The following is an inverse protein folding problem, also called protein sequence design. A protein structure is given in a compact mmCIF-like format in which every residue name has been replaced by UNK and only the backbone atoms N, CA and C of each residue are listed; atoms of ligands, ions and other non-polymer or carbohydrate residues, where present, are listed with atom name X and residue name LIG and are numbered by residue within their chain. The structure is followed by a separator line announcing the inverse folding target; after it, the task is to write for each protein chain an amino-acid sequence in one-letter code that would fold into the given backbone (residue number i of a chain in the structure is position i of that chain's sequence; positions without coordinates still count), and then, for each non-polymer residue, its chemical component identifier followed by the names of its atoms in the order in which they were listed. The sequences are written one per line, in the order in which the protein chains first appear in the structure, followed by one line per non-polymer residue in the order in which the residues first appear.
data_IF_083018770390
#
_entry.id   IF_083018770390
#
_cell.length_a   1.000
_cell.length_b   1.000
_cell.length_c   1.000
_cell.angle_alpha   90.00
_cell.angle_beta   90.00
_cell.angle_gamma   90.00
#
_symmetry.space_group_name_H-M   'P 1'
#
loop_
_entity.id
_entity.type
_entity.pdbx_description
1 polymer ?
#
# COMPACT_ATOMS: atom_id res chain seq x y z
N UNK A 1 6.05 -23.26 14.91
CA UNK A 1 5.03 -24.56 14.52
C UNK A 1 3.69 -24.32 14.23
N UNK A 2 2.93 -24.58 15.81
CA UNK A 2 1.58 -24.55 16.09
C UNK A 2 0.79 -23.64 15.27
N UNK A 3 1.17 -22.20 15.58
CA UNK A 3 0.43 -21.17 15.19
C UNK A 3 0.45 -20.57 13.75
N UNK A 4 1.37 -20.94 12.77
CA UNK A 4 1.68 -21.14 11.73
C UNK A 4 0.88 -21.54 10.50
N UNK A 5 0.03 -22.79 11.27
CA UNK A 5 -1.00 -24.26 11.00
C UNK A 5 -2.43 -23.63 11.43
N UNK A 6 -2.42 -22.44 12.07
CA UNK A 6 -3.68 -21.63 12.38
C UNK A 6 -4.13 -20.98 11.03
N UNK A 7 -3.12 -20.27 10.45
CA UNK A 7 -3.28 -19.36 9.39
C UNK A 7 -3.34 -19.79 7.77
N UNK A 8 -2.88 -21.26 7.85
CA UNK A 8 -2.93 -22.12 6.73
C UNK A 8 -4.61 -22.85 6.78
N UNK A 9 -5.46 -22.92 7.72
CA UNK A 9 -6.69 -23.10 8.03
C UNK A 9 -7.44 -22.63 8.17
N UNK A 10 -6.87 -20.98 8.26
CA UNK A 10 -7.79 -19.91 7.68
C UNK A 10 -8.28 -19.60 6.38
N UNK A 11 -6.85 -19.67 5.28
CA UNK A 11 -7.12 -19.62 3.96
C UNK A 11 -7.77 -20.53 3.36
N UNK A 12 -7.17 -21.91 3.78
CA UNK A 12 -8.93 -23.00 3.14
C UNK A 12 -10.36 -22.77 3.55
N UNK A 13 -10.49 -22.21 4.94
CA UNK A 13 -11.92 -22.30 5.55
C UNK A 13 -12.30 -21.20 4.01
N UNK A 14 -12.16 -20.32 4.09
CA UNK A 14 -12.74 -19.22 2.93
C UNK A 14 -12.91 -19.77 1.89
N UNK A 15 -12.40 -20.74 1.06
CA UNK A 15 -12.70 -21.39 -0.24
C UNK A 15 -14.05 -22.67 -0.09
N UNK A 16 -14.25 -23.27 1.35
CA UNK A 16 -15.14 -23.99 1.50
C UNK A 16 -16.63 -23.47 1.64
N UNK A 17 -16.83 -22.34 1.96
CA UNK A 17 -18.36 -21.93 2.29
C UNK A 17 -18.48 -21.22 0.87
N UNK A 18 -19.63 -21.83 0.12
CA UNK A 18 -20.24 -21.48 -0.52
C UNK A 18 -21.73 -21.05 -0.25
N UNK A 19 -22.14 -19.70 -0.52
CA UNK A 19 -23.05 -18.80 -0.29
C UNK A 19 -23.04 -17.75 1.11
N UNK A 20 -21.94 -17.63 1.71
CA UNK A 20 -21.68 -16.54 3.12
C UNK A 20 -21.23 -15.39 2.21
N UNK A 21 -22.13 -14.43 3.08
CA UNK A 21 -21.45 -12.90 2.43
C UNK A 21 -20.02 -12.53 2.93
N UNK A 22 -19.46 -11.82 2.24
CA UNK A 22 -17.97 -11.19 2.97
C UNK A 22 -17.82 -11.07 4.19
N UNK A 23 -18.81 -10.07 4.58
CA UNK A 23 -19.32 -9.35 5.86
C UNK A 23 -19.24 -10.95 7.12
N UNK A 24 -20.34 -11.96 6.85
CA UNK A 24 -19.90 -13.09 7.88
C UNK A 24 -19.02 -14.06 7.34
N UNK A 25 -18.50 -13.62 6.56
CA UNK A 25 -17.03 -14.25 6.33
C UNK A 25 -16.28 -13.87 7.25
N UNK A 26 -15.87 -12.64 7.06
CA UNK A 26 -14.99 -11.74 8.36
C UNK A 26 -15.18 -11.68 9.62
N UNK A 27 -16.54 -11.68 9.57
CA UNK A 27 -16.71 -11.94 10.80
C UNK A 27 -16.27 -13.47 11.65
N UNK A 28 -16.42 -14.44 11.00
CA UNK A 28 -16.34 -15.61 11.24
C UNK A 28 -14.39 -15.72 11.43
N UNK A 29 -13.63 -14.83 11.02
CA UNK A 29 -12.06 -15.10 10.70
C UNK A 29 -12.10 -13.72 12.20
N UNK A 30 -12.83 -13.01 12.80
CA UNK A 30 -12.36 -12.27 13.67
C UNK A 30 -12.47 -12.88 15.46
N UNK A 31 -13.00 -14.44 15.39
CA UNK A 31 -12.69 -15.72 15.76
C UNK A 31 -13.35 -14.54 17.66
N UNK A 32 -12.78 -14.58 18.62
CA UNK A 32 -12.96 -14.03 19.98
C UNK A 32 -13.32 -12.64 19.71
N UNK A 33 -12.97 -12.16 18.76
CA UNK A 33 -13.26 -10.61 18.69
C UNK A 33 -14.71 -9.63 17.73
N UNK A 34 -15.00 -11.12 17.34
CA UNK A 34 -16.76 -11.39 16.72
C UNK A 34 -17.58 -10.04 17.28
N UNK A 35 -17.58 -10.37 19.11
CA UNK A 35 -18.37 -9.37 19.59
C UNK A 35 -18.14 -8.13 19.21
N UNK A 36 -16.83 -7.48 19.37
CA UNK A 36 -16.59 -5.96 19.31
C UNK A 36 -17.44 -5.54 17.75
N UNK A 37 -16.92 -6.49 16.80
CA UNK A 37 -17.65 -6.18 15.54
C UNK A 37 -18.91 -5.81 15.06
N UNK A 38 -19.79 -6.85 15.93
CA UNK A 38 -21.21 -6.63 16.16
C UNK A 38 -21.47 -5.47 16.99
N UNK A 39 -20.96 -5.15 17.99
CA UNK A 39 -21.43 -4.06 18.19
C UNK A 39 -21.41 -2.72 17.32
N UNK A 40 -20.20 -2.93 16.52
CA UNK A 40 -20.15 -1.51 15.51
C UNK A 40 -21.29 -1.39 14.51
N UNK A 41 -21.39 -3.03 14.38
CA UNK A 41 -22.93 -3.06 13.13
C UNK A 41 -24.39 -2.78 13.73
N UNK A 42 -24.48 -3.30 15.05
CA UNK A 42 -25.72 -2.73 15.96
C UNK A 42 -25.51 -1.01 16.36
N UNK A 43 -24.38 -0.24 16.59
CA UNK A 43 -24.32 0.92 16.65
C UNK A 43 -25.13 1.55 15.57
N UNK A 44 -24.56 1.44 14.33
CA UNK A 44 -25.20 2.06 13.11
C UNK A 44 -26.60 1.41 12.73
N UNK A 45 -27.23 0.64 12.76
CA UNK A 45 -28.39 -0.02 13.00
C UNK A 45 -29.11 0.77 11.74
N UNK A 46 -29.75 2.20 12.80
CA UNK A 46 -30.47 2.89 11.77
C UNK A 46 -29.61 3.79 11.40
N UNK A 47 -28.65 4.33 10.94
CA UNK A 47 -28.13 4.84 9.82
C UNK A 47 -27.15 4.29 8.90
N UNK A 48 -28.10 4.39 8.03
CA UNK A 48 -27.77 3.21 6.75
C UNK A 48 -26.42 3.59 5.99
N UNK A 49 -25.87 4.93 5.95
CA UNK A 49 -24.52 5.04 5.16
C UNK A 49 -23.20 5.12 6.45
N UNK A 50 -23.63 5.00 7.62
CA UNK A 50 -22.85 4.37 8.72
C UNK A 50 -22.53 2.90 8.68
N UNK A 51 -23.80 2.06 8.41
CA UNK A 51 -23.63 0.73 8.92
C UNK A 51 -23.27 0.32 7.23
N UNK A 52 -23.30 0.87 6.38
CA UNK A 52 -22.77 0.46 5.40
C UNK A 52 -20.97 0.82 5.35
N UNK A 53 -20.58 2.13 5.81
CA UNK A 53 -19.16 1.95 6.13
C UNK A 53 -18.74 1.13 7.19
N UNK A 54 -18.82 0.84 8.13
CA UNK A 54 -18.91 -0.35 9.45
C UNK A 54 -18.74 -1.68 8.20
N UNK A 55 -19.99 -2.01 7.48
CA UNK A 55 -19.76 -3.38 6.89
C UNK A 55 -17.98 -3.17 5.90
N UNK A 56 -17.86 -2.69 5.30
CA UNK A 56 -16.56 -2.02 4.70
C UNK A 56 -15.53 -1.85 4.97
N UNK A 57 -15.55 -1.64 6.31
CA UNK A 57 -14.22 -1.73 7.05
C UNK A 57 -14.37 -3.55 7.56
N UNK A 58 -15.36 -4.18 8.04
CA UNK A 58 -14.82 -5.34 8.83
C UNK A 58 -14.59 -6.46 7.39
N UNK A 59 -15.42 -5.94 6.34
CA UNK A 59 -15.42 -7.20 4.84
C UNK A 59 -13.72 -6.98 4.79
N UNK A 60 -12.84 -5.97 4.92
CA UNK A 60 -11.82 -5.97 4.03
C UNK A 60 -10.92 -5.77 4.81
N UNK A 61 -11.01 -5.59 6.46
CA UNK A 61 -10.33 -6.16 7.36
C UNK A 61 -8.98 -7.63 7.60
N UNK A 62 -9.46 -8.21 7.23
CA UNK A 62 -9.21 -9.47 7.39
C UNK A 62 -7.86 -10.04 6.72
N UNK A 63 -6.87 -9.04 5.90
CA UNK A 63 -5.86 -8.78 5.62
C UNK A 63 -4.79 -8.04 5.83
N UNK A 64 -5.54 -6.97 6.84
CA UNK A 64 -4.99 -6.06 7.64
C UNK A 64 -4.18 -6.53 9.05
N UNK A 65 -2.78 -6.15 9.33
CA UNK A 65 -2.03 -6.59 9.91
C UNK A 65 -0.99 -5.67 10.72
N UNK A 66 -0.46 -5.57 11.68
CA UNK A 66 0.79 -5.10 12.26
C UNK A 66 1.67 -5.91 12.92
N UNK A 67 2.65 -5.45 13.20
CA UNK A 67 3.55 -5.98 14.36
C UNK A 67 3.46 -5.21 15.40
N UNK A 68 3.98 -5.63 16.51
CA UNK A 68 4.23 -5.22 17.80
C UNK A 68 5.30 -6.29 18.52
N UNK A 69 6.22 -5.67 19.53
CA UNK A 69 6.95 -6.03 20.57
C UNK A 69 8.26 -4.72 20.78
N UNK A 70 8.74 -5.00 21.19
CA UNK A 70 9.99 -4.43 21.84
C UNK A 70 10.63 -3.94 20.77
N UNK A 71 11.23 -5.24 19.61
CA UNK A 71 12.40 -4.49 18.51
C UNK A 71 11.38 -3.30 17.99
N UNK A 72 9.79 -3.57 17.77
CA UNK A 72 9.12 -2.31 16.82
C UNK A 72 9.02 -1.12 17.50
N UNK A 73 8.95 -0.85 18.85
CA UNK A 73 8.70 0.22 19.67
C UNK A 73 10.42 1.12 18.93
N UNK A 74 11.26 0.11 19.33
CA UNK A 74 13.04 -0.01 19.23
C UNK A 74 13.09 1.23 17.58
N UNK A 75 12.89 0.33 16.73
CA UNK A 75 12.90 1.00 15.53
C UNK A 75 11.58 2.53 15.29
N UNK A 76 11.01 2.34 16.24
CA UNK A 76 10.51 4.45 16.08
C UNK A 76 11.27 5.11 16.36
N UNK A 77 11.85 4.95 17.33
CA UNK A 77 13.10 5.51 17.70
C UNK A 77 13.72 6.32 16.74
N UNK A 78 13.98 5.66 15.86
CA UNK A 78 14.95 6.47 14.29
C UNK A 78 13.99 7.62 13.85
N UNK A 79 12.64 7.33 13.58
CA UNK A 79 11.52 8.30 12.88
C UNK A 79 11.75 9.62 13.63
N UNK A 80 11.17 9.42 15.62
CA UNK A 80 11.42 10.18 16.98
C UNK A 80 12.97 11.31 16.28
N UNK A 81 13.63 10.51 16.32
CA UNK A 81 15.32 11.14 16.08
C UNK A 81 15.58 12.16 15.29
N UNK A 82 15.11 11.33 14.04
CA UNK A 82 15.12 12.29 12.98
C UNK A 82 14.74 14.09 12.72
N UNK A 83 13.81 13.66 13.73
CA UNK A 83 12.47 14.79 13.85
C UNK A 83 12.99 15.71 15.03
N UNK A 84 14.08 14.72 16.04
CA UNK A 84 13.94 16.11 17.43
C UNK A 84 15.97 16.39 17.45
N UNK A 85 16.73 16.06 15.92
CA UNK A 85 17.73 15.98 16.68
C UNK A 85 18.51 16.82 14.91
N UNK A 86 19.82 16.88 15.11
CA UNK A 86 20.40 17.53 13.98
C UNK A 86 21.49 16.54 13.13
N UNK A 87 21.15 15.25 13.87
CA UNK A 87 21.95 14.24 13.33
C UNK A 87 21.87 13.61 11.81
N UNK A 88 22.55 13.17 11.01
CA UNK A 88 22.12 12.17 10.09
C UNK A 88 22.18 11.07 10.28
N UNK A 89 21.12 10.37 9.13
CA UNK A 89 20.20 9.12 9.07
C UNK A 89 21.42 8.23 9.82
N UNK A 90 22.86 8.54 8.79
CA UNK A 90 23.73 6.96 9.34
C UNK A 90 24.24 7.21 10.40
N UNK A 91 24.07 8.63 11.22
CA UNK A 91 24.49 8.80 12.57
C UNK A 91 23.78 7.81 13.83
N UNK A 92 22.18 8.36 13.31
CA UNK A 92 20.98 7.70 14.05
C UNK A 92 20.94 6.30 13.68
N UNK A 93 20.81 5.85 12.81
CA UNK A 93 20.86 4.28 12.56
C UNK A 93 22.11 3.75 13.20
N UNK A 94 23.26 3.94 13.09
CA UNK A 94 24.55 3.27 13.39
C UNK A 94 24.30 3.10 14.92
N UNK A 95 24.07 5.00 15.66
CA UNK A 95 23.65 4.58 17.02
C UNK A 95 22.63 3.52 17.70
N UNK A 96 21.07 3.70 16.75
CA UNK A 96 20.65 2.29 17.01
C UNK A 96 20.51 0.79 16.87
N UNK A 97 21.70 0.91 15.44
CA UNK A 97 22.31 -0.42 15.57
C UNK A 97 23.10 -0.54 16.51
N UNK A 98 23.83 -0.15 17.51
CA UNK A 98 24.99 -0.11 18.26
C UNK A 98 24.05 -0.67 19.64
N UNK A 99 22.74 0.15 19.64
CA UNK A 99 22.16 -0.41 21.05
C UNK A 99 21.47 -1.35 20.71
N UNK A 100 21.39 -1.92 19.82
CA UNK A 100 20.17 -2.96 19.64
C UNK A 100 21.56 -3.89 19.72
N UNK A 101 22.49 -4.61 19.56
CA UNK A 101 23.44 -5.73 19.39
C UNK A 101 23.56 -5.52 21.07
N UNK A 102 23.44 -5.03 21.61
CA UNK A 102 23.53 -4.55 23.14
C UNK A 102 22.41 -5.57 24.22
N UNK A 103 21.10 -5.75 23.36
CA UNK A 103 20.03 -5.55 24.11
C UNK A 103 19.32 -7.11 23.20
N UNK A 104 18.78 -7.86 23.93
CA UNK A 104 18.28 -8.92 23.79
C UNK A 104 16.57 -8.38 23.72
N UNK A 105 15.98 -8.13 22.22
CA UNK A 105 14.59 -7.70 22.21
C UNK A 105 13.86 -9.34 21.93
N UNK A 106 12.70 -9.22 22.88
CA UNK A 106 11.41 -10.19 22.50
C UNK A 106 11.07 -10.61 21.60
N UNK A 107 10.35 -11.58 21.41
CA UNK A 107 9.99 -11.92 19.75
C UNK A 107 8.65 -11.36 19.07
N UNK A 108 9.44 -10.22 18.30
CA UNK A 108 8.20 -10.09 17.71
C UNK A 108 6.94 -10.85 16.90
N UNK A 109 5.29 -10.04 17.58
CA UNK A 109 4.19 -10.72 17.58
C UNK A 109 3.51 -9.73 16.21
N UNK A 110 2.81 -10.96 15.15
CA UNK A 110 1.86 -10.71 14.30
C UNK A 110 0.64 -10.08 14.95
N UNK A 111 0.00 -9.30 14.75
CA UNK A 111 -1.29 -9.15 15.09
C UNK A 111 -2.17 -8.59 13.62
N UNK A 112 -3.39 -9.66 13.80
CA UNK A 112 -4.35 -9.18 12.52
C UNK A 112 -5.27 -8.31 13.46
N UNK A 113 -5.80 -6.87 12.25
CA UNK A 113 -6.92 -6.19 12.52
C UNK A 113 -8.40 -6.70 13.08
N UNK A 114 -8.45 -7.56 12.24
CA UNK A 114 -9.57 -8.44 12.46
C UNK A 114 -10.09 -8.87 13.76
N UNK A 115 -9.13 -9.32 14.65
CA UNK A 115 -8.42 -9.93 15.47
C UNK A 115 -8.51 -9.19 17.11
N UNK A 116 -7.97 -7.73 16.76
CA UNK A 116 -7.38 -6.94 17.57
C UNK A 116 -8.30 -5.26 18.06
N UNK A 117 -8.82 -4.71 17.07
CA UNK A 117 -9.59 -3.73 16.66
C UNK A 117 -10.82 -3.59 17.31
N UNK A 118 -11.07 -2.83 18.56
CA UNK A 118 -12.34 -3.14 19.42
C UNK A 118 -13.59 -1.82 18.61
N UNK A 119 -14.90 -2.06 19.19
CA UNK A 119 -15.88 -1.49 18.86
C UNK A 119 -15.31 0.30 19.15
N UNK A 120 -14.97 0.65 20.05
CA UNK A 120 -14.98 2.02 20.41
C UNK A 120 -14.22 2.82 19.67
N UNK A 121 -12.65 1.82 19.81
CA UNK A 121 -11.84 2.59 17.77
C UNK A 121 -12.68 2.26 16.35
N UNK A 122 -13.20 1.59 16.31
CA UNK A 122 -13.91 1.78 14.72
C UNK A 122 -15.24 2.66 15.03
N UNK A 123 -16.50 3.09 16.15
CA UNK A 123 -16.97 4.01 16.17
C UNK A 123 -16.60 5.19 15.71
N UNK A 124 -15.73 5.52 16.73
CA UNK A 124 -14.61 6.82 16.84
C UNK A 124 -14.27 7.19 15.75
N UNK A 125 -13.15 6.44 14.79
CA UNK A 125 -13.02 6.50 13.41
C UNK A 125 -13.99 6.60 12.35
N UNK A 126 -15.09 5.88 12.44
CA UNK A 126 -16.11 6.09 11.65
C UNK A 126 -17.36 7.40 11.79
N UNK A 127 -17.11 7.72 12.70
CA UNK A 127 -17.80 9.50 13.57
C UNK A 127 -17.06 10.44 12.72
N UNK A 128 -15.88 10.36 13.40
CA UNK A 128 -14.84 11.36 12.50
C UNK A 128 -15.09 11.26 11.21
N UNK A 129 -14.46 10.14 10.66
CA UNK A 129 -14.67 10.43 9.04
C UNK A 129 -15.86 11.23 8.22
N UNK A 130 -16.80 10.32 9.03
CA UNK A 130 -18.23 10.81 8.37
C UNK A 130 -18.47 12.56 8.92
N UNK A 131 -17.32 13.20 9.93
CA UNK A 131 -17.92 14.51 10.38
C UNK A 131 -16.74 15.11 8.99
N UNK A 132 -15.97 14.91 8.94
CA UNK A 132 -14.82 15.58 7.93
C UNK A 132 -15.96 15.28 6.89
N UNK A 133 -16.36 14.34 5.96
CA UNK A 133 -16.63 14.04 4.93
C UNK A 133 -17.74 14.78 4.66
N UNK A 134 -19.07 14.78 5.94
CA UNK A 134 -19.87 16.14 5.80
C UNK A 134 -20.18 17.26 5.72
N UNK A 135 -19.02 17.93 6.71
CA UNK A 135 -19.08 19.40 7.08
C UNK A 135 -17.81 19.98 6.19
N UNK A 136 -17.22 19.38 5.66
CA UNK A 136 -16.05 20.22 4.67
C UNK A 136 -16.64 20.38 3.27
N UNK A 137 -16.70 21.55 2.59
CA UNK A 137 -17.43 21.90 1.34
C UNK A 137 -16.61 20.76 0.42
N UNK A 138 -15.71 20.28 0.08
CA UNK A 138 -15.06 19.47 -0.59
C UNK A 138 -15.66 17.77 -0.58
N UNK A 139 -15.84 17.22 0.37
CA UNK A 139 -16.71 16.49 0.82
C UNK A 139 -18.39 16.38 0.03
N UNK A 140 -18.90 17.34 -0.91
CA UNK A 140 -19.97 16.86 -1.26
C UNK A 140 -19.72 16.80 -3.00
N UNK A 141 -18.08 16.70 -3.19
CA UNK A 141 -17.31 15.89 -4.48
C UNK A 141 -16.72 14.55 -3.99
N UNK A 142 -16.80 13.93 -3.14
CA UNK A 142 -16.46 12.89 -2.90
C UNK A 142 -17.86 11.69 -2.36
N UNK A 143 -17.64 10.64 -3.66
CA UNK A 143 -18.95 9.71 -4.06
C UNK A 143 -18.80 8.93 -2.26
N UNK A 144 -19.28 8.28 -2.14
CA UNK A 144 -19.65 6.96 -0.68
C UNK A 144 -18.77 6.56 -1.33
N UNK A 145 -18.28 5.73 -2.26
CA UNK A 145 -17.26 4.54 -2.92
C UNK A 145 -15.64 5.60 -2.58
N UNK A 146 -15.45 6.27 -2.69
CA UNK A 146 -14.10 7.19 -2.50
C UNK A 146 -14.21 7.66 -1.07
N UNK A 147 -15.09 7.66 -0.32
CA UNK A 147 -14.81 8.08 1.03
C UNK A 147 -14.69 6.70 1.83
N UNK A 148 -15.50 5.62 1.43
CA UNK A 148 -14.54 4.25 1.99
C UNK A 148 -13.29 4.13 1.68
N UNK A 149 -13.01 4.36 0.40
CA UNK A 149 -11.27 3.43 0.16
C UNK A 149 -10.74 4.57 0.90
N UNK A 150 -10.73 6.03 0.59
CA UNK A 150 -9.50 6.84 0.53
C UNK A 150 -10.02 8.16 1.74
N UNK A 151 -10.73 8.05 2.52
CA UNK A 151 -11.15 8.70 3.66
C UNK A 151 -11.73 8.01 5.08
N UNK A 152 -12.12 7.29 5.07
CA UNK A 152 -12.93 6.33 6.29
C UNK A 152 -11.84 5.52 6.71
N UNK A 153 -10.57 4.97 5.54
CA UNK A 153 -9.66 3.62 6.34
C UNK A 153 -8.96 4.33 7.54
N UNK A 154 -8.80 3.78 8.78
CA UNK A 154 -8.35 3.78 10.03
C UNK A 154 -6.33 4.08 10.01
N UNK A 155 -6.31 3.50 8.63
CA UNK A 155 -4.72 2.88 8.82
C UNK A 155 -3.90 3.50 6.98
N UNK A 156 -3.00 3.80 7.09
CA UNK A 156 -2.26 3.34 5.81
C UNK A 156 -1.24 2.55 5.59
N UNK A 157 -0.46 2.29 6.23
CA UNK A 157 1.01 1.12 6.21
C UNK A 157 0.65 0.12 6.90
N UNK A 158 1.56 -0.54 7.73
CA UNK A 158 1.38 -1.61 8.28
C UNK A 158 1.87 -1.20 9.77
N UNK A 159 1.28 0.02 10.12
CA UNK A 159 1.76 0.35 11.83
C UNK A 159 0.35 0.21 12.64
N UNK A 160 0.58 -0.34 14.26
CA UNK A 160 -0.74 -0.34 14.80
C UNK A 160 -1.67 0.73 14.41
N UNK A 161 -3.03 0.08 14.76
CA UNK A 161 -4.29 1.06 14.45
C UNK A 161 -4.21 2.00 15.78
N UNK A 162 -4.06 3.01 15.83
CA UNK A 162 -4.24 4.19 16.73
C UNK A 162 -5.41 5.23 16.58
N UNK A 163 -5.34 6.32 17.23
CA UNK A 163 -6.55 7.17 17.25
C UNK A 163 -5.66 8.65 16.82
N UNK A 164 -6.03 9.18 15.58
CA UNK A 164 -4.87 9.91 15.08
C UNK A 164 -6.59 11.19 14.52
N UNK A 165 -7.26 11.00 13.88
CA UNK A 165 -7.84 12.04 13.07
C UNK A 165 -8.34 12.91 14.01
N UNK A 166 -8.57 13.16 15.22
CA UNK A 166 -9.10 14.52 15.90
C UNK A 166 -7.91 15.51 15.87
N UNK A 167 -6.72 14.48 16.37
CA UNK A 167 -5.19 15.34 16.61
C UNK A 167 -4.83 16.04 15.34
N UNK A 168 -4.33 14.98 14.17
CA UNK A 168 -4.37 15.99 12.73
C UNK A 168 -5.42 16.60 12.48
N UNK A 169 -6.89 16.98 12.61
CA UNK A 169 -7.24 17.45 12.52
C UNK A 169 -7.01 19.23 13.00
N UNK A 170 -6.82 18.81 14.54
CA UNK A 170 -6.65 19.81 15.18
C UNK A 170 -5.56 20.86 14.90
N UNK A 171 -4.28 19.92 14.25
CA UNK A 171 -3.55 20.58 13.90
C UNK A 171 -3.01 21.32 12.04
N UNK A 172 -3.99 20.81 11.71
CA UNK A 172 -3.71 21.14 9.92
C UNK A 172 -5.15 21.68 9.65
N UNK A 173 -5.98 22.13 10.36
CA UNK A 173 -7.26 22.64 9.58
C UNK A 173 -7.76 23.59 8.96
N UNK A 174 -6.83 24.50 10.14
CA UNK A 174 -6.44 26.13 10.23
C UNK A 174 -5.76 26.30 8.81
N UNK A 175 -5.05 25.13 7.89
CA UNK A 175 -3.88 25.81 6.83
C UNK A 175 -5.09 25.78 5.75
N UNK A 176 -6.45 25.34 5.90
CA UNK A 176 -7.34 25.12 5.16
C UNK A 176 -8.38 26.47 4.91
N UNK A 177 -8.25 27.67 5.89
CA UNK A 177 -9.16 28.55 6.24
C UNK A 177 -9.24 29.36 5.01
N UNK A 178 -8.17 30.12 4.19
CA UNK A 178 -8.08 30.76 3.14
C UNK A 178 -8.62 29.96 1.66
N UNK A 179 -8.64 28.84 1.18
CA UNK A 179 -9.12 28.07 0.49
C UNK A 179 -10.88 27.26 0.48
N UNK A 180 -11.01 27.40 2.33
CA UNK A 180 -12.51 26.92 2.49
C UNK A 180 -13.55 28.27 2.19
N UNK A 181 -12.66 29.09 1.64
CA UNK A 181 -13.90 31.04 1.17
C UNK A 181 -13.64 30.72 -0.30
N UNK A 182 -13.40 30.09 -0.90
CA UNK A 182 -13.56 29.98 -2.67
C UNK A 182 -14.23 29.08 -3.09
N UNK A 183 -14.87 29.43 -3.81
CA UNK A 183 -15.91 28.63 -4.52
C UNK A 183 -15.61 27.29 -5.22
N UNK A 184 -14.89 27.13 -5.33
CA UNK A 184 -13.24 26.04 -5.68
C UNK A 184 -13.24 25.35 -5.09
N UNK A 185 -13.59 24.97 -3.45
CA UNK A 185 -13.04 24.64 -2.36
C UNK A 185 -14.21 23.49 -2.47
N UNK A 186 -14.80 23.52 -3.26
CA UNK A 186 -15.75 22.08 -3.44
C UNK A 186 -15.25 20.85 -3.89
N UNK A 187 -13.82 20.75 -4.55
CA UNK A 187 -13.13 19.91 -5.30
C UNK A 187 -12.11 19.70 -4.85
N UNK A 188 -12.06 18.53 -4.27
CA UNK A 188 -11.31 18.10 -3.35
C UNK A 188 -9.52 17.77 -3.81
N UNK A 189 -9.24 17.73 -5.25
CA UNK A 189 -8.13 18.40 -5.54
C UNK A 189 -7.28 19.74 -5.41
N UNK A 190 -7.87 20.96 -5.48
CA UNK A 190 -7.95 21.81 -5.62
C UNK A 190 -7.70 22.18 -4.09
N UNK A 191 -7.87 21.50 -3.24
CA UNK A 191 -7.74 21.42 -1.65
C UNK A 191 -6.44 21.22 -0.88
N UNK A 192 -6.41 20.12 -2.06
CA UNK A 192 -4.81 18.75 -2.05
C UNK A 192 -4.27 19.67 -2.49
N UNK A 193 -3.92 20.85 -3.34
CA UNK A 193 -2.94 21.45 -4.22
C UNK A 193 -3.06 22.60 -2.68
N UNK A 194 -3.64 23.07 -2.49
CA UNK A 194 -3.39 24.50 -1.27
C UNK A 194 -3.11 23.58 -0.09
N UNK A 195 -3.50 22.46 0.41
CA UNK A 195 -2.88 22.15 1.91
C UNK A 195 -1.12 21.28 1.24
N UNK A 196 -1.06 20.67 0.24
CA UNK A 196 0.58 20.65 -0.39
C UNK A 196 1.33 21.78 -0.71
N UNK A 197 1.28 22.93 -0.69
CA UNK A 197 1.49 24.06 -0.71
C UNK A 197 2.20 24.41 0.59
N UNK A 198 1.27 24.63 1.39
CA UNK A 198 1.01 24.67 2.76
C UNK A 198 2.11 23.70 3.81
N UNK A 199 2.45 22.30 2.94
CA UNK A 199 3.10 21.47 3.76
C UNK A 199 4.64 21.81 3.46
N UNK A 200 4.90 21.79 2.38
CA UNK A 200 5.89 22.41 2.06
C UNK A 200 6.51 23.57 2.48
N UNK A 201 6.36 24.54 2.38
CA UNK A 201 6.59 25.34 3.33
C UNK A 201 7.35 25.09 4.78
N UNK A 202 6.43 24.41 5.53
CA UNK A 202 6.92 23.48 6.78
C UNK A 202 8.12 22.57 6.61
N UNK A 203 8.72 22.99 5.22
CA UNK A 203 9.87 22.37 5.12
C UNK A 203 10.18 20.56 5.27
N UNK A 204 9.28 19.42 4.74
CA UNK A 204 9.53 18.63 4.92
C UNK A 204 10.69 17.60 4.52
N UNK A 205 11.27 16.94 5.16
CA UNK A 205 12.53 16.54 5.33
C UNK A 205 12.68 15.18 5.00
N UNK A 206 13.50 14.81 3.20
CA UNK A 206 13.82 13.86 2.86
C UNK A 206 15.00 13.13 3.54
N UNK A 207 14.87 11.76 3.65
CA UNK A 207 15.42 11.19 3.78
C UNK A 207 16.40 10.01 3.18
N UNK A 208 17.28 9.20 2.41
CA UNK A 208 17.54 8.60 1.33
C UNK A 208 17.37 7.55 2.09
N UNK A 209 18.21 7.18 3.71
CA UNK A 209 18.26 5.84 4.46
C UNK A 209 16.88 5.88 5.14
N UNK A 210 17.06 4.42 5.54
CA UNK A 210 15.78 3.97 6.83
C UNK A 210 16.43 2.75 7.06
N UNK A 211 15.91 2.90 8.64
CA UNK A 211 16.61 1.75 9.34
C UNK A 211 15.89 1.19 9.84
N UNK A 212 14.33 1.76 10.18
CA UNK A 212 12.82 0.89 10.69
C UNK A 212 12.61 0.25 9.30
N UNK A 213 11.90 -0.97 9.86
CA UNK A 213 11.05 -2.04 8.55
C UNK A 213 9.92 -2.13 8.66
N UNK A 214 9.06 -1.33 9.74
CA UNK A 214 7.71 -1.07 9.68
C UNK A 214 7.20 0.78 9.97
N UNK A 215 6.43 0.75 9.30
CA UNK A 215 5.91 2.07 9.40
C UNK A 215 5.70 2.86 10.12
N UNK A 216 6.01 4.19 10.21
CA UNK A 216 6.27 5.26 11.55
C UNK A 216 4.22 5.17 12.55
N UNK A 217 3.62 5.44 11.63
CA UNK A 217 2.17 5.39 12.02
C UNK A 217 1.89 6.58 11.48
N UNK A 218 0.07 7.62 12.25
CA UNK A 218 0.25 8.23 12.15
C UNK A 218 0.94 10.07 12.78
N UNK A 219 2.39 9.49 13.58
CA UNK A 219 3.45 10.42 14.02
C UNK A 219 4.17 10.91 12.64
N UNK A 220 4.01 10.18 11.94
CA UNK A 220 4.67 10.59 10.82
C UNK A 220 3.86 12.05 10.10
N UNK A 221 3.07 12.05 10.21
CA UNK A 221 2.41 13.04 9.44
C UNK A 221 2.83 14.48 11.14
N UNK A 222 3.16 14.36 12.16
CA UNK A 222 3.86 15.35 12.38
C UNK A 222 5.30 15.90 12.49
N UNK A 223 5.80 14.95 12.02
CA UNK A 223 7.47 15.12 11.63
C UNK A 223 7.92 15.50 10.65
N UNK A 224 7.04 15.14 9.50
CA UNK A 224 7.45 15.08 7.96
C UNK A 224 8.69 15.20 7.82
N UNK A 225 9.13 13.83 8.05
CA UNK A 225 10.84 13.55 8.06
C UNK A 225 10.98 12.03 7.56
N UNK A 226 11.36 11.79 6.98
CA UNK A 226 11.33 10.09 6.05
C UNK A 226 11.62 10.05 4.97
N UNK A 227 11.87 8.67 4.31
CA UNK A 227 11.47 8.44 2.67
C UNK A 227 10.32 8.93 2.03
N UNK A 228 10.11 8.05 0.71
CA UNK A 228 9.46 8.67 -0.07
C UNK A 228 7.56 7.78 0.22
N UNK A 229 7.97 6.91 1.04
CA UNK A 229 7.25 6.01 2.03
C UNK A 229 6.26 6.32 2.88
N UNK A 230 7.22 6.98 3.56
CA UNK A 230 7.20 8.00 5.00
C UNK A 230 6.25 9.32 4.59
N UNK A 231 6.92 9.81 3.67
CA UNK A 231 6.25 11.10 3.38
C UNK A 231 4.89 11.15 2.64
N UNK A 232 4.88 9.81 1.68
CA UNK A 232 3.40 9.73 1.57
C UNK A 232 2.61 9.38 1.99
N UNK A 233 2.80 8.36 3.29
CA UNK A 233 1.69 7.71 4.39
C UNK A 233 1.28 9.62 5.04
N UNK A 234 2.68 10.56 5.51
CA UNK A 234 2.21 11.46 5.86
C UNK A 234 1.14 12.62 5.77
N UNK A 235 1.49 12.75 4.17
CA UNK A 235 0.25 13.96 3.25
C UNK A 235 -1.27 12.85 3.30
N UNK A 236 -0.92 11.35 3.10
CA UNK A 236 -2.37 10.64 3.28
C UNK A 236 -2.91 10.84 4.77
N UNK A 237 -2.46 10.27 5.74
CA UNK A 237 -3.32 11.09 7.01
C UNK A 237 -3.65 12.11 7.41
N UNK A 238 -2.61 12.93 6.39
CA UNK A 238 -3.26 14.80 7.14
C UNK A 238 -4.45 14.79 6.04
N UNK A 239 -4.30 14.50 4.67
CA UNK A 239 -5.35 14.62 4.07
C UNK A 239 -7.12 13.92 4.35
N UNK A 240 -6.47 12.84 5.10
CA UNK A 240 -7.79 11.62 5.35
C UNK A 240 -8.72 12.39 6.98
N UNK A 241 -7.26 13.08 7.74
CA UNK A 241 -8.06 13.65 8.60
C UNK A 241 -8.84 14.63 8.27
N UNK A 242 -8.60 15.70 7.14
CA UNK A 242 -9.63 17.06 6.48
C UNK A 242 -10.55 16.40 5.61
N UNK A 243 -10.55 15.48 5.48
CA UNK A 243 -12.28 14.69 4.30
C UNK A 243 -11.68 14.99 2.96
N UNK A 244 -9.96 15.09 2.86
CA UNK A 244 -9.86 15.07 1.56
C UNK A 244 -9.21 13.52 1.19
N UNK A 245 -10.32 12.61 -0.03
CA UNK A 245 -9.75 11.25 -0.11
C UNK A 245 -7.76 11.57 -0.90
N UNK A 246 -7.43 10.47 -0.14
CA UNK A 246 -6.17 10.37 -1.25
C UNK A 246 -5.24 9.18 -0.58
N UNK A 247 -4.62 8.74 -1.44
CA UNK A 247 -4.35 7.27 -1.16
C UNK A 247 -2.31 7.09 -1.53
N UNK A 248 -1.90 6.04 -2.02
CA UNK A 248 -0.53 6.10 -1.98
C UNK A 248 -0.68 4.94 -3.52
N UNK A 249 0.02 5.78 -4.09
CA UNK A 249 0.61 4.34 -5.60
C UNK A 249 2.07 4.42 -5.41
N UNK A 250 2.46 3.18 -5.66
CA UNK A 250 3.77 2.84 -5.46
C UNK A 250 4.58 1.72 -6.63
N UNK A 251 5.60 2.15 -6.78
CA UNK A 251 6.70 1.31 -8.24
C UNK A 251 7.15 0.08 -6.92
N UNK A 252 7.07 -1.11 -6.49
CA UNK A 252 7.56 -2.19 -5.85
C UNK A 252 9.31 -1.89 -6.30
N UNK A 253 9.83 -1.88 -7.49
CA UNK A 253 10.94 -1.44 -7.71
C UNK A 253 11.17 -0.81 -9.40
N UNK A 254 11.84 0.17 -9.19
CA UNK A 254 11.99 1.43 -10.72
C UNK A 254 12.97 0.79 -11.43
N UNK A 255 12.69 0.32 -12.94
CA UNK A 255 13.28 -0.19 -13.57
C UNK A 255 14.58 1.10 -14.37
N UNK A 256 14.99 2.15 -13.37
CA UNK A 256 16.33 3.09 -14.18
C UNK A 256 16.99 2.86 -12.82
N UNK A 257 16.75 2.64 -11.89
CA UNK A 257 17.96 3.23 -10.19
C UNK A 257 17.73 1.90 -9.15
N UNK A 258 16.58 0.95 -9.76
CA UNK A 258 17.10 -0.33 -8.92
C UNK A 258 16.08 0.31 -7.22
N UNK A 259 15.69 1.24 -7.22
CA UNK A 259 15.00 1.47 -5.90
C UNK A 259 13.13 1.64 -5.74
N UNK A 260 12.77 1.09 -4.88
CA UNK A 260 11.04 1.02 -4.84
C UNK A 260 11.11 2.81 -4.77
N UNK A 261 9.58 3.09 -5.10
CA UNK A 261 9.27 4.88 -4.93
C UNK A 261 7.36 4.82 -4.68
N UNK A 262 7.18 5.62 -3.82
CA UNK A 262 5.72 6.34 -3.74
C UNK A 262 5.66 7.95 -4.00
N UNK A 263 4.12 7.62 -4.19
CA UNK A 263 3.66 9.12 -4.36
C UNK A 263 1.94 9.27 -3.60
N UNK A 264 1.35 10.34 -3.54
CA UNK A 264 -0.02 10.34 -3.48
C UNK A 264 -0.91 10.66 -4.62
N UNK A 265 -1.79 10.11 -4.58
CA UNK A 265 -2.68 10.95 -5.70
C UNK A 265 -4.04 10.86 -4.87
N UNK A 266 -5.10 12.19 -5.43
CA UNK A 266 -6.19 12.42 -4.68
C UNK A 266 -6.89 12.15 -6.37
N UNK A 267 -8.01 10.98 -5.64
CA UNK A 267 -9.27 10.56 -6.85
C UNK A 267 -10.00 11.95 -7.07
N UNK A 268 -10.65 11.80 -8.52
CA UNK A 268 -11.64 12.75 -8.95
C UNK A 268 -12.60 11.54 -9.33
N UNK A 269 -14.11 12.32 -9.24
CA UNK A 269 -14.91 11.39 -10.27
C UNK A 269 -15.23 11.91 -11.25
N UNK A 270 -14.02 12.64 -12.06
CA UNK A 270 -14.75 12.85 -13.78
C UNK A 270 -13.03 13.19 -14.09
N UNK A 271 -11.92 12.31 -13.73
CA UNK A 271 -10.95 12.19 -13.95
C UNK A 271 -10.23 10.94 -13.36
N UNK A 272 -9.66 10.44 -13.82
CA UNK A 272 -8.93 9.21 -12.92
C UNK A 272 -7.88 9.29 -11.81
N UNK A 273 -7.04 10.46 -11.52
CA UNK A 273 -6.41 11.51 -10.14
C UNK A 273 -5.69 12.37 -10.51
N UNK A 274 -5.33 13.48 -9.64
CA UNK A 274 -4.51 14.20 -9.53
C UNK A 274 -3.21 13.62 -8.34
N UNK A 275 -2.21 13.54 -9.10
CA UNK A 275 -1.09 13.20 -8.41
C UNK A 275 -0.14 13.91 -7.66
N UNK A 276 0.69 13.86 -6.73
CA UNK A 276 1.35 14.63 -6.14
C UNK A 276 2.33 14.25 -5.39
N UNK A 277 3.35 14.94 -4.51
CA UNK A 277 4.34 14.23 -3.41
C UNK A 277 4.64 15.68 -2.55
N UNK A 278 4.70 15.61 -1.23
CA UNK A 278 6.09 16.33 -0.74
C UNK A 278 7.21 16.85 -1.03
N UNK A 279 7.77 15.66 -1.80
CA UNK A 279 9.42 15.68 -2.37
C UNK A 279 9.28 16.75 -3.22
N UNK A 280 8.23 16.43 -4.38
CA UNK A 280 8.75 17.25 -5.29
C UNK A 280 8.34 18.63 -5.47
N UNK A 281 8.92 19.83 -6.26
CA UNK A 281 8.17 20.59 -6.16
C UNK A 281 7.30 20.79 -7.42
N UNK A 282 6.57 21.95 -6.72
CA UNK A 282 5.20 22.30 -8.00
C UNK A 282 3.71 21.51 -7.80
N UNK A 283 2.81 21.88 -8.44
CA UNK A 283 0.99 21.72 -7.92
C UNK A 283 1.07 20.22 -8.43
N UNK A 284 0.00 19.82 -7.78
CA UNK A 284 -1.05 18.54 -8.59
C UNK A 284 -1.04 18.83 -9.76
N UNK A 285 -0.90 17.39 -10.53
CA UNK A 285 -0.64 16.78 -11.83
C UNK A 285 -1.81 15.96 -12.52
N UNK A 286 -2.58 15.96 -13.45
CA UNK A 286 -3.35 15.40 -13.72
C UNK A 286 -2.54 14.77 -14.67
N UNK A 287 -1.83 14.51 -15.50
CA UNK A 287 -1.35 13.36 -15.99
C UNK A 287 0.36 13.17 -15.25
N UNK A 288 0.77 11.92 -15.59
CA UNK A 288 2.15 11.69 -14.86
C UNK A 288 3.04 11.95 -16.08
N UNK A 289 3.71 12.63 -16.08
CA UNK A 289 5.06 13.23 -16.77
C UNK A 289 6.55 12.51 -16.38
N UNK A 290 6.48 11.35 -15.93
CA UNK A 290 7.53 10.69 -15.52
C UNK A 290 8.00 9.83 -16.31
N UNK A 291 9.49 10.23 -16.95
CA UNK A 291 9.19 9.09 -18.38
C UNK A 291 10.71 7.81 -17.76
N UNK A 292 10.43 7.93 -16.49
CA UNK A 292 11.36 6.63 -16.01
C UNK A 292 10.90 5.16 -16.34
N UNK A 293 11.60 4.28 -16.63
CA UNK A 293 10.98 2.80 -17.15
C UNK A 293 10.33 2.41 -15.71
N UNK A 294 8.76 2.15 -15.63
CA UNK A 294 8.07 1.67 -14.16
C UNK A 294 8.10 0.25 -13.94
N UNK A 295 7.86 -0.61 -15.06
CA UNK A 295 7.48 -1.87 -14.97
C UNK A 295 6.13 -1.92 -14.38
N UNK A 296 6.19 -1.86 -13.46
CA UNK A 296 4.75 -2.04 -12.77
C UNK A 296 4.33 -0.68 -11.90
N UNK A 297 2.89 -0.50 -11.47
CA UNK A 297 2.21 1.02 -10.58
C UNK A 297 1.44 -0.12 -10.09
N UNK A 298 1.17 0.13 -8.51
CA UNK A 298 0.35 -0.29 -7.70
C UNK A 298 -0.46 0.88 -6.70
N UNK A 299 -1.52 0.73 -6.58
CA UNK A 299 -2.20 1.59 -5.67
C UNK A 299 -2.63 0.19 -4.55
N UNK A 300 -2.09 1.22 -3.71
CA UNK A 300 -2.17 0.47 -2.09
C UNK A 300 -3.65 1.09 -1.57
N UNK A 301 -4.46 -0.34 -1.70
CA UNK A 301 -5.71 -0.24 -1.29
C UNK A 301 -6.21 -0.68 0.19
N UNK A 302 -7.00 0.20 0.99
CA UNK A 302 -7.57 -0.79 2.21
C UNK A 302 -8.90 -1.95 2.08
N UNK A 303 -9.40 -1.76 0.39
CA UNK A 303 -9.76 -2.70 0.07
C UNK A 303 -9.50 -4.22 -0.14
N UNK A 304 -10.33 -5.49 -0.46
CA UNK A 304 -9.18 -6.80 -0.53
C UNK A 304 -9.63 -6.57 -2.54
N UNK A 305 -8.32 -6.56 -2.99
CA UNK A 305 -8.46 -6.91 -4.60
C UNK A 305 -8.86 -8.68 -4.66
N UNK A 306 -10.03 -8.84 -4.97
CA UNK A 306 -10.76 -10.06 -5.23
C UNK A 306 -9.97 -11.54 -5.90
N UNK A 307 -9.39 -10.21 -7.25
CA UNK A 307 -9.14 -11.10 -8.33
C UNK A 307 -7.36 -11.43 -7.99
N UNK A 308 -7.20 -10.64 -7.07
CA UNK A 308 -5.54 -11.07 -7.21
C UNK A 308 -5.56 -12.14 -5.71
N UNK A 309 -7.13 -11.89 -5.13
CA UNK A 309 -6.95 -12.97 -4.14
C UNK A 309 -6.66 -14.25 -4.59
N UNK A 310 -8.20 -14.91 -5.84
CA UNK A 310 -8.43 -15.90 -6.73
C UNK A 310 -6.92 -16.30 -7.22
N UNK A 311 -6.26 -15.46 -7.64
CA UNK A 311 -4.97 -15.70 -8.57
C UNK A 311 -3.54 -16.24 -7.71
N UNK A 312 -4.17 -15.68 -6.38
CA UNK A 312 -3.09 -16.60 -5.34
C UNK A 312 -4.06 -17.67 -4.43
N UNK A 313 -4.74 -18.42 -4.87
CA UNK A 313 -5.35 -19.41 -4.21
C UNK A 313 -4.28 -20.90 -4.01
N UNK A 314 -3.35 -20.22 -3.73
CA UNK A 314 -1.92 -21.52 -3.56
C UNK A 314 -1.83 -21.22 -1.73
N UNK A 315 -1.18 -22.50 -1.33
CA UNK A 315 -0.50 -22.57 0.33
C UNK A 315 0.50 -20.88 0.35
N UNK A 316 0.41 -20.12 1.36
CA UNK A 316 1.11 -19.39 1.46
C UNK A 316 2.91 -19.36 1.41
N UNK A 317 3.32 -20.68 1.27
CA UNK A 317 4.60 -20.72 1.62
C UNK A 317 5.09 -20.82 -0.45
N UNK A 318 4.36 -21.10 -0.79
CA UNK A 318 4.66 -21.05 -2.18
C UNK A 318 4.67 -19.66 -2.90
N UNK A 319 3.70 -18.48 -2.52
CA UNK A 319 3.47 -17.19 -2.50
C UNK A 319 4.65 -16.46 -2.24
N UNK A 320 5.33 -15.90 -2.80
CA UNK A 320 6.40 -14.77 -2.74
C UNK A 320 5.71 -13.92 -1.66
N UNK A 321 6.14 -13.34 -0.74
CA UNK A 321 5.73 -12.31 0.54
C UNK A 321 5.33 -11.20 -0.05
N UNK A 322 5.93 -10.09 -1.22
CA UNK A 322 5.21 -9.26 -1.51
C UNK A 322 3.69 -9.36 -2.08
N UNK A 323 2.76 -10.96 -2.38
CA UNK A 323 2.40 -10.62 -3.28
C UNK A 323 0.87 -11.71 -1.94
N UNK A 324 1.27 -11.65 -0.85
CA UNK A 324 1.00 -12.77 0.27
C UNK A 324 -0.42 -11.76 0.64
N UNK A 325 -0.62 -10.45 0.54
CA UNK A 325 -1.67 -9.94 1.08
C UNK A 325 -2.24 -8.95 -0.39
N UNK A 326 -3.37 -9.31 -0.41
CA UNK A 326 -4.69 -8.70 -1.90
C UNK A 326 -4.56 -7.47 -1.64
N UNK A 327 -4.35 -6.48 -0.91
CA UNK A 327 -4.45 -4.83 -1.07
C UNK A 327 -3.89 -3.87 -1.95
N UNK A 328 -3.71 -4.62 -3.10
CA UNK A 328 -2.64 -3.83 -4.38
C UNK A 328 -3.55 -3.90 -5.43
N UNK A 329 -4.27 -2.91 -6.00
CA UNK A 329 -4.54 -2.75 -7.52
C UNK A 329 -3.27 -2.22 -9.02
N UNK A 330 -3.75 -2.69 -9.30
CA UNK A 330 -2.72 -2.49 -10.80
C UNK A 330 -2.96 -1.37 -11.23
N UNK A 331 -2.65 -0.44 -11.68
CA UNK A 331 -2.59 0.80 -12.11
C UNK A 331 -1.67 1.50 -12.77
N UNK A 332 -1.06 0.57 -13.03
CA UNK A 332 0.19 0.83 -14.51
C UNK A 332 -0.50 1.68 -15.83
N UNK A 333 -1.80 0.97 -16.10
CA UNK A 333 -2.47 2.33 -17.53
C UNK A 333 -2.56 3.24 -17.18
N UNK A 334 -2.50 3.56 -15.64
CA UNK A 334 -2.98 5.25 -15.63
C UNK A 334 -1.96 6.39 -15.93
N UNK A 335 -0.44 5.24 -15.60
CA UNK A 335 0.42 6.18 -15.84
C UNK A 335 1.72 5.77 -17.34
N UNK A 336 0.86 4.74 -17.91
CA UNK A 336 1.75 4.64 -19.10
C UNK A 336 0.73 4.63 -20.44
N UNK A 337 1.30 5.33 -20.94
CA UNK A 337 0.38 5.30 -22.47
C UNK A 337 0.82 4.49 -23.43
N UNK A 338 2.17 3.70 -23.35
CA UNK A 338 2.53 2.21 -23.88
C UNK A 338 2.54 0.93 -23.07
N UNK A 339 1.52 0.38 -22.76
CA UNK A 339 1.65 -0.68 -21.89
C UNK A 339 1.40 -1.49 -22.29
N UNK A 340 2.32 -3.19 -22.29
CA UNK A 340 2.36 -3.78 -23.22
C UNK A 340 2.59 -4.98 -22.15
N UNK A 341 1.26 -5.86 -22.70
CA UNK A 341 1.52 -7.39 -22.46
C UNK A 341 2.52 -8.16 -22.81
N UNK A 342 3.28 -8.60 -22.02
CA UNK A 342 4.23 -9.56 -22.21
C UNK A 342 4.13 -10.60 -22.21
N UNK A 343 4.11 -11.77 -23.19
CA UNK A 343 3.84 -13.02 -23.16
C UNK A 343 5.36 -13.53 -23.19
N UNK A 344 5.73 -14.75 -22.85
CA UNK A 344 6.63 -15.60 -22.44
C UNK A 344 6.18 -16.65 -22.82
N UNK A 345 6.49 -17.60 -24.25
CA UNK A 345 6.38 -19.57 -24.20
C UNK A 345 7.32 -20.33 -23.41
N UNK A 346 6.76 -21.00 -23.29
CA UNK A 346 7.47 -22.23 -22.35
C UNK A 346 8.95 -22.45 -23.23
N UNK A 347 9.24 -22.36 -24.76
CA UNK A 347 10.62 -22.59 -25.14
C UNK A 347 12.02 -21.91 -24.71
N UNK A 348 11.21 -20.34 -23.67
CA UNK A 348 12.06 -19.96 -23.17
C UNK A 348 12.68 -19.71 -21.86
N UNK A 349 11.74 -20.76 -21.34
CA UNK A 349 12.37 -21.16 -19.86
C UNK A 349 13.64 -22.35 -19.86
N UNK A 350 14.64 -21.85 -18.96
CA UNK A 350 15.37 -23.07 -18.48
C UNK A 350 14.99 -24.19 -17.74
N UNK A 351 14.27 -23.55 -16.94
CA UNK A 351 13.14 -24.80 -16.20
C UNK A 351 11.53 -24.76 -16.42
N UNK A 352 11.28 -25.97 -16.83
CA UNK A 352 9.42 -25.64 -17.59
C UNK A 352 9.22 -25.77 -15.95
N UNK A 353 7.99 -24.81 -16.33
CA UNK A 353 7.02 -24.55 -14.85
C UNK A 353 5.75 -25.65 -14.91
N UNK A 354 5.58 -25.82 -13.45
CA UNK A 354 4.28 -26.71 -13.42
C UNK A 354 3.03 -25.99 -14.04
N UNK A 355 1.79 -27.10 -14.23
CA UNK A 355 0.78 -26.32 -14.45
C UNK A 355 0.07 -25.35 -13.19
N UNK A 356 -0.34 -24.44 -13.58
CA UNK A 356 -0.92 -23.08 -12.76
C UNK A 356 0.20 -22.75 -11.22
N UNK A 357 1.39 -22.70 -11.75
CA UNK A 357 2.64 -22.33 -11.23
C UNK A 357 2.69 -21.39 -11.25
N UNK A 358 2.67 -20.47 -10.07
CA UNK A 358 2.88 -18.65 -9.92
C UNK A 358 4.50 -18.24 -10.53
N UNK A 359 4.72 -17.75 -11.56
CA UNK A 359 5.70 -16.97 -11.73
C UNK A 359 5.40 -15.41 -11.87
N UNK A 360 6.81 -14.55 -11.41
CA UNK A 360 7.12 -13.51 -11.10
C UNK A 360 7.69 -12.66 -11.91
N UNK A 361 7.31 -11.65 -12.55
CA UNK A 361 7.95 -10.63 -13.53
C UNK A 361 8.93 -9.97 -12.38
N UNK A 362 10.40 -10.12 -12.45
CA UNK A 362 10.97 -9.13 -11.72
C UNK A 362 12.25 -8.45 -12.11
N UNK A 363 12.19 -7.34 -11.47
CA UNK A 363 13.14 -6.12 -11.62
C UNK A 363 14.44 -6.25 -11.11
N UNK A 364 15.42 -5.55 -11.32
CA UNK A 364 17.25 -6.27 -10.72
C UNK A 364 16.77 -5.16 -9.60
N UNK A 365 17.23 -5.19 -8.35
CA UNK A 365 17.85 -4.36 -7.39
C UNK A 365 19.09 -4.44 -7.55
N UNK A 366 19.78 -4.42 -6.15
CA UNK A 366 21.29 -3.71 -6.37
C UNK A 366 21.74 -5.33 -6.14
N UNK A 367 21.37 -6.29 -5.43
CA UNK A 367 21.68 -7.21 -4.77
C UNK A 367 20.86 -8.55 -5.71
N UNK A 368 19.39 -8.53 -5.78
CA UNK A 368 18.83 -9.27 -6.09
C UNK A 368 17.61 -8.83 -7.11
N UNK A 369 17.02 -10.37 -7.45
CA UNK A 369 15.60 -9.88 -8.58
C UNK A 369 14.47 -9.65 -7.16
N UNK A 370 13.94 -8.74 -7.88
CA UNK A 370 12.27 -7.79 -7.22
C UNK A 370 11.17 -8.60 -7.60
N UNK A 371 10.61 -9.19 -7.47
CA UNK A 371 9.27 -9.17 -8.18
C UNK A 371 8.04 -7.86 -8.26
N UNK A 372 7.42 -7.82 -9.03
CA UNK A 372 6.73 -6.48 -9.58
C UNK A 372 5.59 -7.14 -10.33
N UNK A 373 5.62 -8.39 -10.88
CA UNK A 373 4.19 -9.04 -10.79
C UNK A 373 4.02 -10.35 -10.91
N UNK A 374 3.37 -11.26 -11.00
CA UNK A 374 2.86 -12.09 -10.64
C UNK A 374 1.75 -12.79 -11.89
N UNK A 375 1.84 -13.99 -12.40
CA UNK A 375 0.83 -15.09 -13.32
C UNK A 375 1.07 -16.46 -12.93
N UNK A 376 0.24 -16.71 -13.83
CA UNK A 376 0.37 -18.43 -13.43
C UNK A 376 0.93 -18.50 -14.88
N UNK A 377 1.62 -20.21 -15.10
CA UNK A 377 2.06 -20.34 -15.97
C UNK A 377 0.68 -21.20 -16.46
N UNK A 378 0.37 -21.47 -17.97
CA UNK A 378 -0.99 -22.06 -18.32
C UNK A 378 -0.48 -22.04 -20.22
N UNK A 379 -0.81 -23.19 -20.88
CA UNK A 379 -0.89 -23.13 -21.89
C UNK A 379 0.29 -23.22 -22.51
N UNK A 380 1.25 -23.35 -22.11
CA UNK A 380 2.52 -23.51 -22.85
C UNK A 380 2.81 -21.72 -22.14
N UNK A 381 2.90 -21.10 -22.09
CA UNK A 381 3.21 -19.69 -21.71
C UNK A 381 2.82 -19.21 -20.38
N UNK A 382 3.26 -17.58 -20.22
CA UNK A 382 3.07 -17.39 -18.90
C UNK A 382 2.59 -15.70 -19.88
N UNK A 383 2.09 -14.67 -19.54
CA UNK A 383 1.38 -13.63 -19.60
C UNK A 383 1.55 -12.62 -18.38
N UNK A 384 1.84 -11.24 -18.77
CA UNK A 384 1.89 -10.16 -17.53
C UNK A 384 1.56 -9.04 -18.67
N UNK A 385 -0.14 -8.50 -18.03
CA UNK A 385 -0.65 -7.44 -19.06
C UNK A 385 -0.24 -5.88 -17.99
N UNK A 386 -0.49 -5.01 -18.63
CA UNK A 386 0.05 -3.41 -18.29
C UNK A 386 1.38 -3.69 -17.82
N UNK A 387 2.32 -4.01 -18.45
CA UNK A 387 3.61 -3.87 -18.13
C UNK A 387 4.36 -2.59 -18.25
N UNK A 388 4.95 -1.21 -18.28
CA UNK A 388 5.55 -0.28 -18.47
C UNK A 388 6.86 -0.83 -18.95
N UNK A 389 7.42 -0.72 -20.53
CA UNK A 389 8.62 -1.41 -20.85
C UNK A 389 9.97 -0.61 -20.48
N UNK A 390 10.99 -0.71 -21.52
CA UNK A 390 12.15 -0.06 -21.47
C UNK A 390 13.20 -0.43 -20.02
N UNK A 391 12.66 -1.92 -19.55
CA UNK A 391 13.45 -2.37 -18.79
C UNK A 391 14.01 -3.61 -18.58
N UNK A 392 15.16 -4.17 -17.77
CA UNK A 392 15.24 -5.64 -17.88
C UNK A 392 14.54 -6.08 -16.74
N UNK A 393 13.75 -7.60 -17.39
CA UNK A 393 13.28 -8.20 -16.96
C UNK A 393 13.87 -9.67 -16.55
N UNK A 394 13.38 -10.46 -15.55
CA UNK A 394 13.96 -11.52 -15.69
C UNK A 394 12.36 -12.58 -15.18
N UNK A 395 12.55 -13.49 -15.16
CA UNK A 395 10.90 -14.62 -14.69
C UNK A 395 11.69 -15.37 -13.39
N UNK A 396 10.79 -15.25 -12.21
CA UNK A 396 11.06 -16.44 -11.20
C UNK A 396 9.94 -17.10 -10.95
N UNK A 397 10.05 -18.11 -10.29
CA UNK A 397 9.61 -18.93 -9.51
C UNK A 397 9.79 -18.80 -8.16
N UNK A 398 8.79 -18.79 -7.01
CA UNK A 398 9.52 -18.76 -5.66
C UNK A 398 9.01 -20.41 -4.91
N UNK A 399 10.40 -21.15 -4.64
CA UNK A 399 10.67 -22.35 -4.66
C UNK A 399 11.32 -22.21 -2.91
N UNK A 400 10.60 -22.93 -2.15
CA UNK A 400 11.86 -23.03 -1.11
C UNK A 400 12.07 -21.77 -0.15
N UNK A 401 11.18 -20.38 -0.03
CA UNK A 401 11.27 -19.44 0.33
C UNK A 401 12.94 -18.16 -0.39
N UNK A 402 12.96 -18.44 -1.70
CA UNK A 402 13.85 -17.88 -2.41
C UNK A 402 13.00 -18.00 -4.09
N UNK A 403 13.55 -16.64 -4.69
CA UNK A 403 13.22 -16.77 -5.96
C UNK A 403 14.09 -17.31 -7.20
N UNK A 404 13.60 -18.29 -7.76
CA UNK A 404 14.42 -19.44 -8.80
C UNK A 404 14.71 -18.62 -9.85
N UNK A 405 15.31 -18.09 -11.19
CA UNK A 405 15.51 -17.30 -12.30
C UNK A 405 14.90 -18.93 -12.59
N UNK A 406 13.93 -18.54 -13.66
CA UNK A 406 13.41 -19.52 -14.55
C UNK A 406 13.74 -18.70 -16.58
N UNK A 407 13.84 -17.95 -16.39
CA UNK A 407 14.54 -17.33 -17.53
C UNK A 407 15.56 -16.67 -17.72
N UNK A 408 16.69 -16.24 -18.77
CA UNK A 408 17.53 -15.51 -18.90
C UNK A 408 17.01 -14.15 -18.96
N UNK A 409 17.48 -13.09 -18.16
CA UNK A 409 17.01 -11.72 -18.47
C UNK A 409 17.01 -11.50 -19.99
N UNK A 410 15.80 -10.85 -19.88
CA UNK A 410 15.64 -9.33 -21.52
C UNK A 410 14.95 -8.34 -20.85
N UNK A 411 15.51 -7.68 -22.15
CA UNK A 411 14.73 -6.30 -22.19
C UNK A 411 13.54 -6.21 -22.47
N UNK A 412 12.49 -5.70 -22.33
CA UNK A 412 11.65 -5.66 -23.04
C UNK A 412 11.59 -3.98 -23.22
N UNK A 413 11.24 -3.67 -24.68
CA UNK A 413 11.38 -2.19 -25.87
C UNK A 413 9.67 -1.81 -25.39
N UNK A 414 9.73 -0.59 -24.86
CA UNK A 414 8.39 -0.06 -24.61
C UNK A 414 7.86 0.40 -26.46
N UNK A 415 8.23 0.47 -27.10
CA UNK A 415 7.96 1.28 -28.10
C UNK A 415 7.52 -0.47 -29.50
N UNK A 416 8.56 -1.22 -29.27
CA UNK A 416 8.94 -2.25 -30.76
C UNK A 416 7.76 -3.39 -30.47
N UNK A 417 7.48 -3.71 -29.01
CA UNK A 417 6.92 -5.04 -28.72
C UNK A 417 7.77 -6.24 -28.93
N UNK A 418 8.92 -5.98 -28.91
CA UNK A 418 10.01 -6.97 -29.07
C UNK A 418 10.81 -7.17 -27.46
N UNK A 419 11.53 -8.35 -27.49
CA UNK A 419 11.98 -8.55 -26.65
C UNK A 419 13.50 -8.97 -26.52
N UNK A 420 14.60 -8.49 -26.14
CA UNK A 420 15.99 -8.51 -26.53
C UNK A 420 16.50 -9.90 -25.13
N UNK A 421 16.95 -10.78 -25.61
CA UNK A 421 17.16 -11.70 -24.42
C UNK A 421 18.48 -11.50 -24.04
N UNK A 422 19.14 -11.85 -22.95
CA UNK A 422 20.74 -11.67 -22.51
C UNK A 422 20.87 -13.22 -22.32
N UNK A 423 22.43 -14.14 -23.36
CA UNK A 423 22.83 -14.83 -23.05
C UNK A 423 23.19 -15.78 -24.40
N UNK A 424 24.21 -16.36 -24.76
CA UNK A 424 24.43 -17.08 -25.81
C UNK A 424 24.18 -16.38 -27.73
N UNK A 425 25.00 -15.32 -27.23
CA UNK A 425 25.89 -14.94 -28.44
C UNK A 425 25.42 -14.87 -30.17
N UNK A 426 23.76 -14.82 -29.62
CA UNK A 426 22.96 -14.49 -30.92
C UNK A 426 22.20 -13.24 -30.82
N UNK A 427 22.31 -12.49 -31.50
CA UNK A 427 21.66 -10.73 -31.65
C UNK A 427 20.32 -10.94 -32.69
#
# INVERSE_FOLDING_TARGET
MKKILSIIALSIAVMACGGKTNLETALIQAGDNRAELEKVLNHYAVDSLKYKAACFLIENMPYHYYYTGEEVDYEKQFFKMLHETALSPEVIADSLNRGRMNEQFGRTELKYDIREVDSVYLVHNIDWAFKVWREQPWGKKVSFENFCEYVLPYRVGDECPVEWRERLYDKYNSLLDSIRLKPESVFPWIVADALLDSLKKRSPRFVSYSYAKHSAGPEIADWLSGNCEDLADAFTYICRSLGIPSGCDEMLMRGDNNVPHYWNFVPDDHCDAFFCSLLYPGPLIQSHTYDAPRGKVYRRMFSINRDMMKMMSQPPEKIHPTFRYPLMLDVTDIYSDCEQTICIPESRFLIRPERDELIYLCLPSHMEWVPVAVSKYRNGQVSFENVDGNAVFCLSSYRDKQLVPMTVPFWAHKELSYFRYFGNGEG
#
